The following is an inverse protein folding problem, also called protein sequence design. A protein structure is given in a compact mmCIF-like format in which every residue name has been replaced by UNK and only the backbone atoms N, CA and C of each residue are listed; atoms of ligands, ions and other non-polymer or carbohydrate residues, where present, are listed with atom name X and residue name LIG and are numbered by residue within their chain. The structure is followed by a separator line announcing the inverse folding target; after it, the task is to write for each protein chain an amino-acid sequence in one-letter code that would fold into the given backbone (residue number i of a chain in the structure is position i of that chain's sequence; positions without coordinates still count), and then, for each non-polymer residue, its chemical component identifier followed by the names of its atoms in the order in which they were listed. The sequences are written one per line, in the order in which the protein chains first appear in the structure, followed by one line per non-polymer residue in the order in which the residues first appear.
data_IF_960736853543
#
_entry.id   IF_960736853543
#
_cell.length_a   1.000
_cell.length_b   1.000
_cell.length_c   1.000
_cell.angle_alpha   90.00
_cell.angle_beta   90.00
_cell.angle_gamma   90.00
#
_symmetry.space_group_name_H-M   'P 1'
#
loop_
_entity.id
_entity.type
_entity.pdbx_description
1 polymer ?
#
# COMPACT_ATOMS: atom_id res chain seq x y z
N UNK A 1 -31.92 1.06 56.84
CA UNK A 1 -32.20 -0.68 56.30
C UNK A 1 -32.24 -0.82 54.79
N UNK A 2 -31.17 -1.60 54.60
CA UNK A 2 -30.78 -2.57 53.72
C UNK A 2 -31.33 -2.01 51.81
N UNK A 3 -30.65 -1.82 50.99
CA UNK A 3 -29.53 -2.55 50.73
C UNK A 3 -30.23 -3.69 49.10
N UNK A 4 -30.24 -3.31 48.38
CA UNK A 4 -29.91 -4.17 47.03
C UNK A 4 -29.18 -3.54 45.98
N UNK A 5 -28.16 -4.59 45.44
CA UNK A 5 -27.30 -4.78 44.56
C UNK A 5 -28.26 -4.99 43.65
N UNK A 6 -28.48 -4.62 42.31
CA UNK A 6 -28.28 -5.17 41.20
C UNK A 6 -27.10 -5.41 40.43
N UNK A 7 -26.98 -6.81 40.46
CA UNK A 7 -25.50 -7.05 39.05
C UNK A 7 -26.31 -6.77 37.17
N UNK A 8 -25.44 -6.31 36.58
CA UNK A 8 -25.56 -6.00 34.99
C UNK A 8 -24.41 -7.00 34.91
N UNK A 9 -24.83 -8.14 34.50
CA UNK A 9 -24.09 -8.73 33.73
C UNK A 9 -23.85 -8.11 32.26
N UNK A 10 -22.13 -7.93 31.78
CA UNK A 10 -21.65 -7.51 30.73
C UNK A 10 -21.46 -8.21 29.68
N UNK A 11 -22.24 -8.85 28.89
CA UNK A 11 -22.07 -9.79 27.98
C UNK A 11 -20.60 -9.14 27.30
N UNK A 12 -19.69 -9.70 26.80
CA UNK A 12 -18.67 -9.71 26.15
C UNK A 12 -19.32 -9.91 24.84
N UNK A 13 -19.72 -9.09 24.08
CA UNK A 13 -19.52 -9.66 22.32
C UNK A 13 -17.60 -9.14 21.97
N UNK A 14 -16.98 -10.61 21.72
CA UNK A 14 -15.56 -10.18 21.20
C UNK A 14 -16.24 -9.97 19.19
N UNK A 15 -16.12 -8.78 19.29
CA UNK A 15 -16.01 -8.18 17.72
C UNK A 15 -15.02 -8.49 17.22
N UNK A 16 -14.99 -9.86 16.21
CA UNK A 16 -13.85 -10.03 15.16
C UNK A 16 -13.30 -8.89 14.32
N UNK A 17 -12.13 -8.14 14.56
CA UNK A 17 -11.88 -6.87 13.91
C UNK A 17 -11.07 -7.60 12.57
N UNK A 18 -11.91 -7.24 11.15
CA UNK A 18 -10.90 -7.97 10.10
C UNK A 18 -10.39 -7.65 9.75
N UNK A 19 -9.19 -8.16 9.16
CA UNK A 19 -7.32 -7.64 9.14
C UNK A 19 -7.75 -6.83 8.11
N UNK A 20 -7.39 -5.46 7.84
CA UNK A 20 -7.56 -4.45 7.15
C UNK A 20 -6.29 -4.68 6.31
N UNK A 21 -6.12 -5.00 5.16
CA UNK A 21 -5.32 -5.04 3.93
C UNK A 21 -5.00 -3.86 3.93
N UNK A 22 -4.23 -2.39 4.40
CA UNK A 22 -3.46 -1.70 4.61
C UNK A 22 -2.53 -1.58 3.34
N UNK A 23 -2.54 -0.99 2.23
CA UNK A 23 -1.48 -0.86 1.42
C UNK A 23 -0.75 0.45 2.34
N UNK A 24 0.51 -0.15 3.28
CA UNK A 24 1.42 0.54 3.53
C UNK A 24 1.10 0.94 5.21
N UNK A 25 0.32 -0.15 5.96
CA UNK A 25 0.93 0.30 7.29
C UNK A 25 1.25 -0.92 8.20
N UNK A 26 2.52 -0.98 8.73
CA UNK A 26 2.93 -1.84 9.71
C UNK A 26 1.98 -1.16 10.87
N UNK A 27 0.78 -2.14 11.49
CA UNK A 27 0.33 -1.20 12.88
C UNK A 27 1.21 -2.48 13.51
N UNK A 28 1.82 -2.28 14.61
CA UNK A 28 2.28 -2.88 15.73
C UNK A 28 1.51 -2.86 16.92
N UNK A 29 0.90 -3.74 16.72
CA UNK A 29 -0.05 -4.19 18.59
C UNK A 29 0.72 -4.66 19.25
N UNK A 30 0.59 -3.79 20.47
CA UNK A 30 1.35 -4.00 21.69
C UNK A 30 0.21 -4.89 22.48
N UNK A 31 0.94 -6.54 22.21
CA UNK A 31 0.57 -8.03 23.01
C UNK A 31 1.68 -8.38 24.03
N UNK A 32 0.63 -8.09 25.29
CA UNK A 32 1.31 -8.89 27.15
C UNK A 32 2.89 -9.81 26.51
N UNK A 33 3.68 -9.66 27.13
CA UNK A 33 4.88 -10.69 27.09
C UNK A 33 4.32 -11.95 27.46
N UNK A 34 3.75 -13.08 26.76
CA UNK A 34 4.81 -14.57 27.50
C UNK A 34 5.65 -15.34 26.94
N UNK A 35 6.82 -15.07 27.80
CA UNK A 35 7.62 -16.09 27.62
C UNK A 35 7.35 -17.40 27.08
N UNK A 36 7.46 -17.75 25.74
CA UNK A 36 7.58 -19.13 25.45
C UNK A 36 8.56 -19.32 24.67
N UNK A 37 9.69 -20.13 24.77
CA UNK A 37 10.75 -20.63 23.97
C UNK A 37 10.21 -21.07 22.53
N UNK A 38 10.26 -19.67 21.69
CA UNK A 38 9.80 -20.33 20.24
C UNK A 38 11.27 -21.17 19.71
N UNK A 39 11.17 -22.39 19.38
CA UNK A 39 11.94 -23.42 18.88
C UNK A 39 12.41 -22.80 17.34
N UNK A 40 13.43 -22.56 17.17
CA UNK A 40 13.71 -22.48 15.89
C UNK A 40 13.54 -23.65 15.06
N UNK A 41 12.92 -22.78 13.91
CA UNK A 41 12.24 -23.74 12.76
C UNK A 41 13.89 -24.73 12.14
N UNK A 42 13.82 -25.68 12.17
CA UNK A 42 14.58 -26.49 11.13
C UNK A 42 14.62 -26.30 9.63
N UNK A 43 15.51 -26.24 9.30
CA UNK A 43 15.48 -25.54 7.89
C UNK A 43 14.94 -27.11 7.13
N UNK A 44 13.63 -27.01 7.11
CA UNK A 44 12.93 -27.75 5.56
C UNK A 44 13.18 -26.62 4.71
N UNK A 45 13.21 -27.27 3.23
CA UNK A 45 13.76 -26.67 2.04
C UNK A 45 12.50 -25.66 2.02
N UNK A 46 12.89 -24.07 1.89
CA UNK A 46 11.82 -23.23 1.82
C UNK A 46 10.84 -23.61 0.50
N UNK A 47 9.76 -23.73 0.53
CA UNK A 47 8.85 -23.42 -0.18
C UNK A 47 8.48 -22.45 -0.65
N UNK A 48 8.94 -22.73 -1.97
CA UNK A 48 9.12 -21.66 -3.16
C UNK A 48 7.44 -21.37 -3.56
N UNK A 49 6.68 -20.03 -3.22
CA UNK A 49 5.45 -19.86 -3.72
C UNK A 49 5.19 -19.91 -5.20
N UNK A 50 4.20 -20.52 -5.72
CA UNK A 50 3.60 -20.63 -6.93
C UNK A 50 2.62 -20.05 -7.36
N UNK A 51 2.11 -19.93 -8.28
CA UNK A 51 1.24 -18.80 -9.19
C UNK A 51 0.69 -19.02 -10.33
N UNK A 52 0.24 -20.37 -10.48
CA UNK A 52 -0.10 -21.29 -11.87
C UNK A 52 -1.48 -21.05 -12.24
N UNK A 53 -2.41 -20.60 -11.45
CA UNK A 53 -3.76 -20.43 -11.30
C UNK A 53 -3.97 -18.86 -11.20
N UNK A 54 -4.86 -18.84 -12.41
CA UNK A 54 -4.80 -16.73 -13.45
C UNK A 54 -6.22 -16.69 -13.15
N UNK A 55 -6.48 -15.68 -12.93
CA UNK A 55 -8.16 -15.26 -13.16
C UNK A 55 -7.90 -13.78 -13.93
N UNK A 56 -8.49 -13.83 -14.92
CA UNK A 56 -8.48 -11.88 -15.98
C UNK A 56 -9.77 -11.60 -14.91
N UNK A 57 -9.42 -10.17 -14.41
CA UNK A 57 -10.79 -9.40 -13.98
C UNK A 57 -11.00 -8.67 -15.28
N UNK A 58 -10.83 -8.60 -15.89
CA UNK A 58 -11.61 -7.98 -17.44
C UNK A 58 -10.75 -8.61 -18.52
N UNK A 59 -11.66 -7.94 -19.94
CA UNK A 59 -11.73 -8.56 -20.74
C UNK A 59 -10.89 -8.12 -21.76
N UNK A 60 -10.95 -6.24 -21.31
CA UNK A 60 -9.98 -5.43 -22.45
C UNK A 60 -8.51 -5.40 -21.75
N UNK A 61 -7.88 -4.99 -22.62
CA UNK A 61 -6.59 -4.13 -22.10
C UNK A 61 -7.09 -2.66 -21.45
N UNK A 62 -7.14 -1.94 -20.66
CA UNK A 62 -7.09 -0.84 -20.67
C UNK A 62 -6.68 -0.41 -19.66
N UNK A 63 -6.04 1.22 -19.43
CA UNK A 63 -5.27 1.63 -18.83
C UNK A 63 -5.24 1.79 -17.09
N UNK A 64 -5.03 0.94 -16.47
CA UNK A 64 -5.13 0.67 -14.97
C UNK A 64 -3.74 1.53 -14.32
N UNK A 65 -3.75 1.76 -13.07
CA UNK A 65 -2.36 2.85 -12.18
C UNK A 65 -2.61 2.00 -10.97
N UNK A 66 -3.18 1.36 -10.00
CA UNK A 66 -3.61 0.44 -8.84
C UNK A 66 -4.83 -0.45 -8.73
N UNK A 67 -4.55 -1.10 -7.74
CA UNK A 67 -5.24 -1.76 -7.18
C UNK A 67 -5.29 -1.85 -5.73
N UNK A 68 -6.42 -2.17 -4.77
CA UNK A 68 -6.22 -2.06 -3.51
C UNK A 68 -7.37 -2.98 -3.31
N UNK A 69 -7.44 -3.69 -2.04
CA UNK A 69 -7.89 -5.13 -1.45
C UNK A 69 -8.32 -4.48 0.19
N UNK A 70 -9.87 -4.87 0.18
CA UNK A 70 -10.19 -5.39 1.51
C UNK A 70 -11.78 -5.75 1.65
N UNK A 71 -12.31 -5.93 2.71
CA UNK A 71 -13.87 -6.50 2.80
C UNK A 71 -14.82 -4.81 2.80
N UNK A 72 -15.20 -4.99 1.77
CA UNK A 72 -16.03 -3.61 1.26
C UNK A 72 -17.28 -3.71 1.29
N UNK A 73 -18.13 -4.96 1.61
CA UNK A 73 -19.32 -5.24 1.78
C UNK A 73 -19.61 -6.09 2.71
N UNK A 74 -18.75 -5.73 3.44
CA UNK A 74 -18.78 -6.77 5.42
C UNK A 74 -19.15 -8.52 5.65
N UNK A 75 -19.06 -8.94 4.40
CA UNK A 75 -19.45 -10.39 4.28
C UNK A 75 -17.97 -11.14 4.43
N UNK A 76 -16.92 -10.33 4.95
CA UNK A 76 -15.83 -11.00 5.42
C UNK A 76 -14.22 -11.35 4.76
N UNK A 77 -15.12 -11.35 3.29
CA UNK A 77 -13.99 -11.73 1.52
C UNK A 77 -13.53 -10.35 1.31
N UNK A 78 -11.76 -10.28 1.25
CA UNK A 78 -11.80 -9.59 0.73
C UNK A 78 -11.98 -8.96 -0.85
N UNK A 79 -12.47 -7.70 -1.07
CA UNK A 79 -12.84 -7.22 -2.50
C UNK A 79 -11.76 -6.51 -3.00
N UNK A 80 -11.46 -5.80 -4.28
CA UNK A 80 -10.58 -5.20 -5.05
C UNK A 80 -11.31 -4.11 -5.34
N UNK A 81 -10.81 -2.75 -5.35
CA UNK A 81 -10.71 -1.59 -6.34
C UNK A 81 -9.65 -1.70 -7.28
N UNK A 82 -10.14 -1.07 -8.34
CA UNK A 82 -8.88 -0.43 -9.68
C UNK A 82 -9.48 0.91 -9.70
N UNK A 83 -7.79 1.47 -9.72
CA UNK A 83 -7.44 2.93 -10.19
C UNK A 83 -7.51 2.69 -11.75
N UNK A 84 -8.26 3.19 -12.12
CA UNK A 84 -8.35 3.36 -13.98
C UNK A 84 -8.02 4.71 -14.44
N UNK A 85 -7.27 4.45 -15.75
CA UNK A 85 -7.29 6.14 -16.93
C UNK A 85 -6.07 6.62 -16.88
N UNK A 86 -5.13 6.61 -15.55
CA UNK A 86 -4.14 7.85 -15.37
C UNK A 86 -4.40 8.78 -16.18
N UNK A 87 -3.87 8.63 -17.33
CA UNK A 87 -3.45 9.89 -18.68
C UNK A 87 -5.10 9.86 -19.57
N UNK A 88 -5.46 8.91 -19.27
CA UNK A 88 -7.21 9.05 -20.03
C UNK A 88 -8.40 8.60 -19.12
N UNK A 89 -9.55 9.32 -18.78
CA UNK A 89 -10.40 9.35 -18.40
C UNK A 89 -11.16 8.16 -18.27
N UNK A 90 -11.12 7.35 -17.35
CA UNK A 90 -11.99 6.08 -17.10
C UNK A 90 -12.38 6.03 -15.85
N UNK A 91 -13.86 5.42 -15.44
CA UNK A 91 -14.44 5.20 -14.45
C UNK A 91 -13.10 4.22 -13.49
N UNK A 92 -13.09 4.31 -12.35
CA UNK A 92 -13.00 3.19 -11.34
C UNK A 92 -13.71 1.85 -10.81
N UNK A 93 -13.07 0.61 -10.86
CA UNK A 93 -13.85 -0.07 -10.75
C UNK A 93 -14.14 -0.62 -9.24
N UNK A 94 -15.10 -1.41 -8.57
CA UNK A 94 -15.27 -2.01 -7.53
C UNK A 94 -15.59 -3.47 -8.03
N UNK A 95 -14.63 -4.49 -7.17
CA UNK A 95 -15.34 -5.90 -7.87
C UNK A 95 -15.15 -6.66 -6.11
N UNK A 96 -16.58 -7.24 -6.47
CA UNK A 96 -17.11 -7.92 -5.38
C UNK A 96 -16.63 -9.45 -5.55
N UNK A 97 -15.89 -9.90 -4.28
CA UNK A 97 -15.86 -11.40 -4.23
C UNK A 97 -16.36 -12.57 -3.89
N UNK A 98 -16.77 -13.35 -3.85
CA UNK A 98 -17.36 -14.50 -3.77
C UNK A 98 -17.39 -15.63 -2.46
N UNK A 99 -16.20 -14.74 -2.19
CA UNK A 99 -15.27 -15.73 -1.28
C UNK A 99 -14.35 -16.62 -1.90
N UNK A 100 -14.71 -17.11 -2.63
CA UNK A 100 -14.02 -18.12 -3.60
C UNK A 100 -13.01 -17.64 -4.60
N UNK A 101 -12.70 -16.38 -4.94
CA UNK A 101 -11.64 -15.98 -5.77
C UNK A 101 -12.32 -15.48 -6.95
N UNK A 102 -13.59 -15.51 -7.35
CA UNK A 102 -14.27 -14.99 -8.25
C UNK A 102 -14.72 -13.56 -7.92
N UNK A 103 -14.43 -12.59 -8.86
CA UNK A 103 -15.41 -11.21 -8.85
C UNK A 103 -16.45 -11.33 -10.07
N UNK A 104 -17.27 -11.74 -9.75
CA UNK A 104 -18.55 -12.02 -10.60
C UNK A 104 -19.77 -10.48 -10.13
N UNK A 105 -19.44 -10.17 -9.39
CA UNK A 105 -20.69 -9.12 -9.15
C UNK A 105 -19.38 -7.28 -9.68
N UNK A 106 -19.16 -6.79 -10.37
CA UNK A 106 -18.43 -5.82 -10.41
C UNK A 106 -19.48 -4.57 -10.53
N UNK A 107 -18.92 -3.19 -10.45
CA UNK A 107 -19.69 -1.93 -10.34
C UNK A 107 -18.36 -0.88 -10.96
N UNK A 108 -19.14 0.43 -11.06
CA UNK A 108 -18.48 1.59 -11.03
C UNK A 108 -18.12 1.90 -10.03
N UNK A 109 -17.18 2.50 -9.76
CA UNK A 109 -17.00 3.27 -8.16
C UNK A 109 -17.26 5.37 -8.93
N UNK A 110 -18.65 5.37 -8.60
CA UNK A 110 -18.86 6.77 -8.68
C UNK A 110 -19.71 6.49 -10.21
N UNK A 111 -20.14 7.87 -10.69
CA UNK A 111 -20.52 8.20 -12.31
C UNK A 111 -19.48 9.10 -13.26
N UNK A 112 -18.55 9.46 -12.56
CA UNK A 112 -17.07 10.26 -13.52
C UNK A 112 -16.20 9.85 -13.76
N UNK A 113 -15.93 10.04 -15.16
CA UNK A 113 -14.22 9.14 -15.26
C UNK A 113 -13.37 10.28 -14.92
N UNK A 114 -12.39 9.82 -14.33
CA UNK A 114 -11.31 10.43 -14.17
C UNK A 114 -10.02 9.95 -14.32
N UNK A 115 -8.62 10.88 -13.93
CA UNK A 115 -7.74 10.40 -14.49
C UNK A 115 -6.64 9.90 -13.24
N UNK A 116 -7.55 8.52 -12.78
CA UNK A 116 -7.27 7.78 -11.32
C UNK A 116 -6.11 7.35 -11.61
N UNK A 117 -4.88 8.07 -10.44
CA UNK A 117 -3.63 6.90 -10.72
C UNK A 117 -2.80 6.31 -9.17
N UNK A 118 -4.28 6.35 -8.33
CA UNK A 118 -4.41 5.30 -6.76
C UNK A 118 -5.82 5.27 -6.32
N UNK A 119 -5.92 4.47 -5.69
CA UNK A 119 -7.34 4.13 -4.64
C UNK A 119 -6.51 3.84 -3.60
N UNK A 120 -6.97 4.09 -2.35
CA UNK A 120 -6.77 3.95 -0.78
C UNK A 120 -7.61 3.71 0.01
N UNK A 121 -8.09 2.38 0.71
CA UNK A 121 -9.15 1.99 1.22
C UNK A 121 -8.59 2.47 3.00
N UNK A 122 -9.69 3.20 3.43
CA UNK A 122 -9.49 3.42 4.58
C UNK A 122 -11.07 4.04 5.09
N UNK A 123 -11.00 3.58 6.64
CA UNK A 123 -12.36 4.16 7.49
C UNK A 123 -12.53 5.49 7.51
N UNK A 124 -12.54 6.41 6.90
CA UNK A 124 -11.86 7.71 6.70
C UNK A 124 -13.21 8.79 7.53
N UNK A 125 -14.07 8.61 7.62
CA UNK A 125 -15.45 8.88 8.06
C UNK A 125 -15.74 8.51 9.54
N UNK A 126 -14.73 7.28 9.96
CA UNK A 126 -15.33 7.20 11.39
C UNK A 126 -16.11 6.09 11.46
N UNK A 127 -17.10 5.52 10.45
CA UNK A 127 -18.31 5.12 10.64
C UNK A 127 -18.03 3.18 10.84
N UNK A 128 -17.02 2.82 10.60
CA UNK A 128 -16.48 1.38 10.57
C UNK A 128 -15.97 0.53 9.44
N UNK A 129 -16.74 1.04 8.11
CA UNK A 129 -16.60 0.62 7.08
C UNK A 129 -15.15 1.36 6.03
N UNK A 130 -14.76 0.50 5.38
CA UNK A 130 -13.59 1.23 4.03
C UNK A 130 -14.44 1.83 3.08
N UNK A 131 -14.00 3.14 3.36
CA UNK A 131 -13.58 3.87 2.11
C UNK A 131 -12.89 4.57 1.05
N UNK A 132 -13.30 4.69 -0.07
CA UNK A 132 -12.08 5.26 -0.99
C UNK A 132 -11.54 6.23 -1.84
N UNK A 133 -10.21 6.43 -1.02
CA UNK A 133 -9.16 7.68 -1.48
C UNK A 133 -9.12 7.40 -2.76
N UNK A 134 -9.15 8.35 -3.47
CA UNK A 134 -8.74 8.70 -5.21
C UNK A 134 -7.84 9.55 -5.16
N UNK A 135 -6.73 8.92 -5.56
CA UNK A 135 -6.16 10.05 -6.22
C UNK A 135 -5.42 10.01 -7.57
N UNK A 136 -6.00 11.86 -8.27
CA UNK A 136 -6.64 12.17 -9.50
C UNK A 136 -5.52 12.83 -10.01
N UNK A 137 -4.99 12.44 -11.36
CA UNK A 137 -3.79 13.19 -12.06
C UNK A 137 -4.87 14.75 -12.05
N UNK A 138 -3.76 16.04 -12.44
CA UNK A 138 -4.80 17.35 -13.06
C UNK A 138 -5.19 17.05 -14.69
N UNK A 139 -6.11 17.64 -14.65
CA UNK A 139 -6.81 18.61 -13.99
C UNK A 139 -8.04 18.00 -13.26
N UNK A 140 -8.40 17.31 -12.72
CA UNK A 140 -9.49 16.22 -12.01
C UNK A 140 -9.17 16.28 -10.92
N UNK A 141 -10.72 16.74 -9.85
CA UNK A 141 -10.52 16.33 -8.32
C UNK A 141 -10.30 15.21 -8.22
N UNK A 142 -9.38 15.50 -6.82
CA UNK A 142 -9.09 13.94 -5.49
C UNK A 142 -10.44 13.85 -5.19
N UNK A 143 -10.53 12.92 -4.79
CA UNK A 143 -12.13 12.35 -4.53
C UNK A 143 -12.24 11.04 -3.02
N UNK A 144 -12.82 11.20 -2.49
CA UNK A 144 -12.96 10.53 -1.43
C UNK A 144 -14.83 10.23 -1.45
N UNK A 145 -14.85 8.31 -1.15
CA UNK A 145 -15.89 7.86 -1.40
C UNK A 145 -16.51 7.31 -0.69
N UNK A 146 -17.39 7.84 0.44
CA UNK A 146 -18.19 7.07 1.63
C UNK A 146 -18.38 5.23 1.23
N UNK A 147 -18.21 4.69 1.96
CA UNK A 147 -19.09 3.17 1.88
C UNK A 147 -19.97 3.29 2.16
N UNK A 148 -21.32 2.57 2.29
CA UNK A 148 -22.65 2.24 3.14
C UNK A 148 -22.44 0.72 3.70
N UNK A 149 -21.07 0.30 3.81
CA UNK A 149 -20.54 -1.29 4.15
C UNK A 149 -21.47 -2.19 3.53
N UNK A 150 -21.73 -2.30 2.50
CA UNK A 150 -22.04 -3.14 1.67
C UNK A 150 -21.71 -3.25 -0.06
N UNK A 151 -20.34 -2.50 -0.17
CA UNK A 151 -19.74 -1.91 -1.31
C UNK A 151 -20.91 -1.36 -2.08
N UNK A 152 -21.43 -0.07 -2.25
CA UNK A 152 -21.84 1.03 -2.75
C UNK A 152 -20.99 2.23 -1.95
N UNK A 153 -21.04 3.04 -2.94
CA UNK A 153 -20.01 3.93 -3.05
C UNK A 153 -20.63 5.36 -3.34
N UNK A 154 -20.76 6.46 -2.57
CA UNK A 154 -21.01 7.41 -3.07
C UNK A 154 -19.80 8.74 -2.54
N UNK A 155 -19.97 9.94 -3.60
CA UNK A 155 -18.82 10.92 -2.97
C UNK A 155 -19.13 11.56 -1.75
N UNK A 156 -17.84 11.80 -0.94
CA UNK A 156 -18.04 12.28 0.39
C UNK A 156 -17.64 13.87 0.54
N UNK A 157 -16.50 13.78 -0.19
CA UNK A 157 -15.88 14.81 0.03
C UNK A 157 -14.74 14.91 -1.22
N UNK A 158 -13.78 16.26 -1.60
CA UNK A 158 -12.80 16.48 -2.38
C UNK A 158 -11.55 17.06 -1.06
N UNK A 159 -10.45 16.56 -1.89
CA UNK A 159 -8.98 17.50 -0.87
C UNK A 159 -8.27 17.77 -2.28
N UNK A 160 -7.42 18.41 -1.68
CA UNK A 160 -6.59 19.65 -2.15
C UNK A 160 -6.92 20.69 -3.81
N UNK A 161 -5.86 20.21 -4.74
CA UNK A 161 -6.67 21.61 -5.85
C UNK A 161 -6.44 20.57 -6.92
N UNK A 162 -7.29 20.62 -8.03
CA UNK A 162 -7.50 19.60 -9.06
C UNK A 162 -6.57 19.90 -9.98
N UNK A 163 -5.38 20.65 -9.80
CA UNK A 163 -4.41 21.28 -10.93
C UNK A 163 -3.55 20.77 -10.11
N UNK A 164 -3.34 19.82 -9.20
CA UNK A 164 -1.95 18.94 -8.57
C UNK A 164 -1.49 17.87 -9.58
N UNK A 165 -0.35 17.84 -9.95
CA UNK A 165 0.13 16.59 -11.09
C UNK A 165 -0.29 15.18 -9.48
N UNK A 166 -1.19 14.35 -9.39
CA UNK A 166 -1.09 13.86 -8.34
C UNK A 166 -0.56 12.21 -8.58
N UNK A 167 0.14 11.13 -8.41
CA UNK A 167 0.59 10.48 -8.45
C UNK A 167 0.14 8.81 -7.33
N UNK A 168 0.00 9.33 -6.33
CA UNK A 168 -0.23 8.52 -5.07
C UNK A 168 -1.19 9.56 -4.01
N UNK A 169 -2.19 9.63 -3.62
CA UNK A 169 -3.25 9.96 -2.71
C UNK A 169 -2.85 8.29 -1.04
N UNK A 170 -2.11 8.30 0.12
CA UNK A 170 -2.48 7.23 1.13
C UNK A 170 -2.22 7.70 2.21
N UNK A 171 -2.94 6.78 2.95
CA UNK A 171 -3.71 7.15 4.12
C UNK A 171 -2.86 7.21 5.37
N UNK A 172 -3.03 8.05 6.68
CA UNK A 172 -2.13 7.77 7.53
C UNK A 172 -2.47 8.98 9.11
N UNK A 173 -2.81 8.86 10.42
CA UNK A 173 -2.62 9.85 10.79
C UNK A 173 -1.44 10.54 11.39
N UNK A 174 -1.19 11.18 10.54
CA UNK A 174 -0.01 12.39 10.44
C UNK A 174 0.08 13.40 12.13
N UNK A 175 -0.92 13.75 12.67
CA UNK A 175 -1.12 14.91 13.37
C UNK A 175 -1.54 13.80 14.62
N UNK A 176 -1.78 13.10 14.94
CA UNK A 176 -1.77 11.81 16.25
C UNK A 176 -3.23 12.33 16.68
N UNK A 177 -4.32 13.32 15.73
CA UNK A 177 -5.60 13.20 16.64
C UNK A 177 -6.48 11.87 16.47
N UNK A 178 -6.11 11.05 16.04
CA UNK A 178 -6.97 9.82 15.75
C UNK A 178 -7.72 9.70 14.33
N UNK A 179 -7.81 11.03 13.64
CA UNK A 179 -8.09 10.78 12.45
C UNK A 179 -7.71 10.42 10.95
N UNK A 180 -8.16 9.43 9.82
CA UNK A 180 -6.73 9.15 8.76
C UNK A 180 -7.09 10.05 8.17
N UNK A 181 -5.54 10.95 7.72
CA UNK A 181 -5.35 12.02 7.32
C UNK A 181 -4.59 11.66 5.51
N UNK A 182 -4.87 12.84 4.87
CA UNK A 182 -4.38 12.06 3.35
C UNK A 182 -3.07 12.51 3.36
N UNK A 183 -2.43 11.38 2.37
CA UNK A 183 -0.90 11.94 2.23
C UNK A 183 -1.12 11.94 0.43
N UNK A 184 -0.55 13.09 -0.21
CA UNK A 184 -0.33 13.45 -1.67
C UNK A 184 0.88 13.31 -2.17
N UNK A 185 0.99 12.58 -2.77
CA UNK A 185 2.33 12.44 -3.59
C UNK A 185 1.96 13.36 -5.09
N UNK A 186 3.02 14.56 -5.49
CA UNK A 186 2.87 14.76 -6.53
C UNK A 186 4.05 14.77 -7.84
N UNK A 187 4.46 14.47 -8.84
CA UNK A 187 5.15 14.48 -9.92
C UNK A 187 5.23 15.84 -10.69
N UNK A 188 5.77 16.66 -10.39
CA UNK A 188 6.17 18.34 -11.55
C UNK A 188 7.23 17.89 -12.42
N UNK A 189 7.01 18.26 -13.68
CA UNK A 189 8.02 17.97 -15.30
C UNK A 189 9.21 18.48 -14.68
N UNK A 190 9.14 19.33 -13.75
CA UNK A 190 10.32 20.24 -13.28
C UNK A 190 11.17 19.79 -12.02
N UNK A 191 10.51 18.63 -11.87
CA UNK A 191 11.04 17.71 -10.17
C UNK A 191 11.05 18.20 -9.04
N UNK A 192 10.17 19.44 -8.88
CA UNK A 192 9.83 19.99 -7.49
C UNK A 192 8.95 20.02 -7.23
N UNK A 193 7.57 18.90 -7.71
CA UNK A 193 6.48 18.85 -7.11
C UNK A 193 6.41 19.09 -6.14
N UNK A 194 5.45 20.33 -5.20
CA UNK A 194 5.01 19.68 -3.83
C UNK A 194 4.42 18.54 -3.01
N UNK A 195 5.10 17.95 -2.23
CA UNK A 195 4.00 17.29 -1.71
C UNK A 195 3.02 17.74 -0.54
N UNK A 196 1.95 16.81 -0.03
CA UNK A 196 1.41 17.59 0.80
C UNK A 196 0.82 16.75 2.07
N UNK A 197 0.26 17.13 2.95
CA UNK A 197 -0.72 16.10 3.78
C UNK A 197 -2.04 17.47 3.74
N UNK A 198 -3.27 16.58 3.85
CA UNK A 198 -4.41 17.29 4.15
C UNK A 198 -5.40 16.56 4.78
N UNK A 199 -5.23 17.69 6.16
CA UNK A 199 -5.63 17.30 7.22
C UNK A 199 -7.46 16.90 7.46
N UNK A 200 -7.58 15.57 7.90
CA UNK A 200 -8.89 15.06 8.48
C UNK A 200 -9.61 16.02 9.28
N UNK A 201 -11.11 16.64 9.16
CA UNK A 201 -11.81 17.57 9.57
C UNK A 201 -12.40 16.71 11.08
N UNK A 202 -12.57 15.60 10.73
CA UNK A 202 -13.68 14.60 11.12
C UNK A 202 -14.79 14.34 9.64
N UNK A 203 -15.31 13.25 10.05
CA UNK A 203 -16.40 12.81 9.41
C UNK A 203 -16.15 12.89 7.72
N UNK A 204 -14.55 12.41 7.31
CA UNK A 204 -13.83 12.42 6.02
C UNK A 204 -14.22 13.71 5.39
N UNK A 205 -13.78 14.88 5.77
CA UNK A 205 -14.02 15.98 5.28
C UNK A 205 -12.54 17.02 5.82
N UNK A 206 -11.85 17.28 4.15
CA UNK A 206 -10.71 18.00 4.14
C UNK A 206 -10.97 19.80 3.03
N UNK A 207 -9.87 20.59 3.53
CA UNK A 207 -9.55 21.76 3.25
C UNK A 207 -9.29 21.47 2.01
N UNK A 208 -9.71 22.05 1.04
CA UNK A 208 -8.54 22.42 -0.65
C UNK A 208 -7.01 22.88 -0.23
N UNK A 209 -6.47 23.75 1.18
CA UNK A 209 -5.69 24.16 1.30
C UNK A 209 -5.05 22.93 1.83
N UNK A 210 -4.32 22.18 1.87
CA UNK A 210 -3.08 21.28 2.44
C UNK A 210 -2.22 21.73 2.69
N UNK A 211 -1.66 21.08 4.16
CA UNK A 211 0.05 21.84 4.57
C UNK A 211 1.14 21.08 3.36
N UNK A 212 1.90 21.80 2.36
CA UNK A 212 2.95 21.26 1.76
C UNK A 212 4.04 20.87 2.62
N UNK A 213 4.52 20.06 2.50
CA UNK A 213 5.60 19.53 3.63
C UNK A 213 6.72 18.97 2.64
N UNK A 214 6.99 18.83 1.47
CA UNK A 214 8.29 18.26 0.96
C UNK A 214 8.27 18.78 -0.68
N UNK A 215 9.15 19.22 -1.07
CA UNK A 215 9.68 19.49 -2.86
C UNK A 215 9.62 18.36 -3.98
N UNK A 216 10.25 17.05 -2.92
CA UNK A 216 10.48 16.20 -3.72
C UNK A 216 9.60 15.38 -5.37
N UNK A 217 10.13 15.14 -5.97
CA UNK A 217 9.22 14.60 -7.15
C UNK A 217 8.91 13.48 -6.96
N UNK A 218 7.68 13.14 -6.15
CA UNK A 218 7.07 12.07 -5.71
C UNK A 218 6.14 11.42 -6.50
N UNK A 219 6.19 10.19 -6.97
CA UNK A 219 4.91 9.21 -6.80
C UNK A 219 4.74 8.52 -5.98
N UNK A 220 5.11 8.34 -4.74
CA UNK A 220 4.36 7.44 -3.39
C UNK A 220 4.99 8.28 -2.40
N UNK A 221 4.47 7.74 -0.96
CA UNK A 221 4.43 8.17 0.06
C UNK A 221 4.01 7.08 0.64
N UNK A 222 5.39 6.47 1.35
CA UNK A 222 5.27 5.35 2.03
C UNK A 222 5.21 5.63 4.00
N UNK A 223 4.14 5.89 4.36
CA UNK A 223 3.77 5.94 6.16
C UNK A 223 4.64 5.11 6.92
N UNK A 224 5.75 5.47 7.60
CA UNK A 224 5.69 4.26 8.78
C UNK A 224 6.36 5.02 10.21
N UNK A 225 5.97 4.52 11.35
CA UNK A 225 6.87 4.68 12.36
C UNK A 225 8.64 3.97 11.93
N UNK A 226 9.63 4.95 11.46
CA UNK A 226 10.55 4.77 11.14
C UNK A 226 11.94 3.91 12.25
N UNK A 227 11.16 5.28 13.53
CA UNK A 227 12.49 5.76 14.86
C UNK A 227 11.50 4.83 16.09
N UNK A 228 10.60 4.26 16.15
CA UNK A 228 9.89 3.35 17.07
C UNK A 228 9.13 4.38 17.95
N UNK A 229 9.31 5.73 17.65
CA UNK A 229 8.85 6.54 18.61
C UNK A 229 7.08 6.74 18.58
N UNK A 230 6.17 5.98 17.68
CA UNK A 230 4.60 5.47 17.87
C UNK A 230 4.14 6.65 17.00
N UNK A 231 4.89 7.64 16.27
CA UNK A 231 4.38 8.62 15.15
C UNK A 231 4.48 8.21 13.97
N UNK A 232 3.78 8.33 12.99
CA UNK A 232 3.86 8.10 11.52
C UNK A 232 4.75 9.05 11.14
N UNK A 233 6.05 8.47 10.52
CA UNK A 233 7.19 9.22 9.77
C UNK A 233 6.76 8.95 8.00
N UNK A 234 7.16 9.57 7.56
CA UNK A 234 6.80 9.27 5.67
C UNK A 234 8.01 9.43 4.93
N UNK A 235 8.21 8.26 4.31
CA UNK A 235 9.63 7.89 2.83
C UNK A 235 8.75 8.55 1.64
N UNK A 236 9.63 9.42 1.91
CA UNK A 236 9.49 10.69 0.18
C UNK A 236 10.03 9.97 -0.44
N UNK A 237 10.35 9.02 -1.72
CA UNK A 237 11.24 8.51 -3.19
C UNK A 237 11.22 9.64 -3.92
N UNK A 238 12.26 9.89 -4.56
CA UNK A 238 12.54 11.27 -5.70
C UNK A 238 12.86 10.25 -6.95
N UNK A 239 11.74 10.72 -7.89
CA UNK A 239 11.85 10.00 -9.36
C UNK A 239 12.50 10.86 -10.51
N UNK A 240 12.67 11.88 -10.09
CA UNK A 240 13.44 12.10 -11.39
C UNK A 240 14.81 13.14 -11.39
N UNK A 241 15.52 12.29 -10.45
CA UNK A 241 16.94 12.04 -10.29
C UNK A 241 17.41 13.21 -9.32
N UNK A 242 16.61 12.67 -7.87
CA UNK A 242 17.47 13.44 -6.71
C UNK A 242 17.76 12.92 -5.68
N UNK A 243 17.75 13.27 -4.46
CA UNK A 243 18.38 13.05 -3.39
C UNK A 243 16.62 12.11 -2.52
N UNK A 244 16.48 11.17 -2.23
CA UNK A 244 15.21 10.84 -1.50
C UNK A 244 15.42 10.81 0.09
N UNK A 245 14.36 11.33 0.85
CA UNK A 245 14.03 11.30 2.26
C UNK A 245 12.89 10.56 2.90
N UNK A 246 13.14 10.64 4.06
CA UNK A 246 12.54 10.22 5.32
C UNK A 246 11.76 11.25 5.99
N UNK A 247 11.27 12.08 6.36
CA UNK A 247 10.58 12.74 6.90
C UNK A 247 10.15 12.49 8.41
N UNK A 248 11.20 13.08 9.34
CA UNK A 248 10.70 12.49 10.55
C UNK A 248 9.55 13.69 11.30
N UNK A 249 8.48 12.63 11.97
CA UNK A 249 7.45 13.42 12.46
C UNK A 249 7.26 13.98 13.74
N UNK A 250 7.74 15.03 14.43
CA UNK A 250 8.00 15.92 15.80
C UNK A 250 6.70 15.74 16.29
N UNK A 251 5.66 15.00 15.85
CA UNK A 251 4.33 15.17 16.49
C UNK A 251 3.61 16.51 15.94
N UNK A 252 2.03 16.20 15.92
CA UNK A 252 1.03 17.01 15.56
C UNK A 252 1.27 17.73 14.29
N UNK A 253 2.10 16.72 12.91
CA UNK A 253 2.18 16.89 12.11
C UNK A 253 3.61 17.83 11.52
N UNK A 254 4.41 18.03 12.56
CA UNK A 254 5.40 18.51 12.37
C UNK A 254 6.54 17.68 11.66
N UNK A 255 6.88 17.98 10.16
CA UNK A 255 7.61 16.88 9.39
C UNK A 255 9.17 17.71 9.11
N UNK A 256 9.85 18.80 10.25
CA UNK A 256 10.76 19.62 9.58
C UNK A 256 12.10 18.78 9.42
N UNK A 257 11.65 17.86 10.18
CA UNK A 257 13.14 16.76 10.33
C UNK A 257 13.20 15.55 9.27
N UNK A 258 14.32 16.05 8.46
CA UNK A 258 14.40 14.76 7.30
C UNK A 258 15.70 14.17 7.34
N UNK A 259 16.02 13.00 7.05
CA UNK A 259 16.95 12.21 6.97
C UNK A 259 17.26 11.86 5.31
N UNK A 260 18.15 11.45 5.06
CA UNK A 260 18.57 11.13 3.27
C UNK A 260 18.93 9.57 3.31
N UNK A 261 18.38 9.36 2.13
CA UNK A 261 18.37 7.56 2.23
C UNK A 261 18.54 7.72 0.66
N UNK A 262 19.53 6.67 0.16
CA UNK A 262 19.98 5.69 -1.32
C UNK A 262 20.61 7.29 -1.68
N UNK A 263 21.21 7.21 -3.14
CA UNK A 263 21.89 8.15 -3.79
C UNK A 263 21.19 9.75 -4.06
N UNK A 264 22.31 10.38 -4.65
CA UNK A 264 21.66 12.07 -4.41
C UNK A 264 20.78 11.87 -5.60
N UNK A 265 21.12 11.21 -7.03
CA UNK A 265 20.99 11.00 -8.54
C UNK A 265 19.82 9.72 -8.60
N UNK A 266 19.44 8.92 -7.55
CA UNK A 266 18.30 8.15 -7.79
C UNK A 266 17.37 8.23 -8.18
N UNK A 267 16.76 7.56 -9.33
CA UNK A 267 15.24 7.27 -9.79
C UNK A 267 14.11 6.63 -9.11
N UNK A 268 14.30 7.16 -7.92
CA UNK A 268 13.41 6.05 -6.91
C UNK A 268 11.77 6.14 -6.91
N UNK A 269 11.26 5.24 -7.95
CA UNK A 269 9.85 5.28 -8.21
C UNK A 269 8.89 5.36 -7.01
N UNK A 270 9.25 4.06 -6.51
CA UNK A 270 8.52 3.34 -5.14
C UNK A 270 9.48 3.02 -4.34
N UNK A 271 8.68 3.15 -3.25
CA UNK A 271 9.21 2.64 -1.62
C UNK A 271 7.92 1.75 -0.90
N UNK A 272 8.61 0.55 -0.02
CA UNK A 272 7.89 -0.03 1.15
C UNK A 272 9.02 -0.22 2.50
N UNK A 273 8.39 -0.14 3.12
CA UNK A 273 8.91 0.05 4.74
C UNK A 273 8.24 -1.36 5.22
N UNK A 274 9.63 -2.12 5.50
CA UNK A 274 9.66 -3.38 6.46
C UNK A 274 10.68 -4.06 7.34
N UNK A 275 10.48 -4.95 8.47
CA UNK A 275 11.87 -5.49 8.49
C UNK A 275 12.06 -6.77 8.11
N UNK A 276 12.99 -6.36 7.47
CA UNK A 276 13.36 -7.85 6.07
C UNK A 276 14.59 -8.59 6.60
N UNK A 277 15.34 -8.30 7.48
CA UNK A 277 16.17 -9.15 8.17
C UNK A 277 15.90 -9.55 9.93
N UNK A 278 14.89 -9.03 10.18
CA UNK A 278 14.51 -9.48 11.44
C UNK A 278 15.42 -9.36 12.73
N UNK A 279 15.65 -7.88 11.91
CA UNK A 279 16.76 -6.44 13.29
C UNK A 279 15.28 -6.31 14.54
N UNK A 280 14.20 -6.04 14.23
CA UNK A 280 13.18 -5.26 14.89
C UNK A 280 13.35 -3.65 14.38
N UNK A 281 14.26 -3.37 13.51
CA UNK A 281 14.52 -2.01 12.79
C UNK A 281 13.58 -1.96 11.59
N UNK A 282 12.80 -1.41 11.10
CA UNK A 282 12.15 -1.16 9.71
C UNK A 282 13.24 -0.78 8.50
N UNK A 283 13.43 -1.14 7.58
CA UNK A 283 14.17 -1.15 6.08
C UNK A 283 13.40 -0.10 5.26
N UNK A 284 13.77 0.40 4.41
CA UNK A 284 13.37 0.56 3.43
C UNK A 284 13.61 -0.20 2.17
N UNK A 285 12.65 -0.65 1.28
CA UNK A 285 12.36 -1.13 -0.09
C UNK A 285 11.86 -0.57 -1.11
N UNK A 286 13.11 -0.64 -2.32
CA UNK A 286 13.00 0.53 -3.19
C UNK A 286 13.37 0.00 -4.70
N UNK A 287 12.33 0.45 -5.21
CA UNK A 287 12.70 0.92 -6.92
C UNK A 287 13.58 1.83 -7.53
N UNK A 288 14.25 1.39 -8.24
CA UNK A 288 14.91 2.71 -8.95
C UNK A 288 14.57 2.38 -10.43
N UNK A 289 14.31 2.62 -11.76
CA UNK A 289 13.89 2.80 -12.88
C UNK A 289 14.67 2.37 -13.68
N UNK A 290 16.42 2.85 -12.95
CA UNK A 290 17.37 2.58 -13.72
C UNK A 290 18.69 1.51 -13.02
N UNK A 291 18.60 1.30 -11.89
CA UNK A 291 19.36 0.18 -11.34
C UNK A 291 18.50 -0.54 -10.67
N UNK A 292 17.37 -1.00 -10.47
CA UNK A 292 16.36 -1.78 -10.48
C UNK A 292 15.81 -2.25 -8.98
N UNK A 293 15.72 -3.16 -7.83
CA UNK A 293 15.58 -2.93 -6.60
C UNK A 293 16.43 -2.86 -5.64
N UNK A 294 16.61 -2.33 -4.87
CA UNK A 294 17.24 -2.45 -3.38
C UNK A 294 16.60 -2.09 -1.93
N UNK A 295 17.86 -2.59 -1.23
CA UNK A 295 17.24 -2.29 0.27
C UNK A 295 18.18 -1.42 1.07
N UNK A 296 17.64 -0.36 1.33
CA UNK A 296 18.59 0.57 2.70
C UNK A 296 17.91 -0.02 3.91
N UNK A 297 19.07 -0.86 4.89
CA UNK A 297 18.70 -1.49 6.21
C UNK A 297 18.43 0.04 6.97
N UNK A 298 17.48 -0.23 7.98
CA UNK A 298 17.48 0.73 9.17
C UNK A 298 19.08 0.56 10.28
N UNK A 299 19.02 1.47 10.41
CA UNK A 299 20.09 1.47 11.48
C UNK A 299 19.64 2.50 12.83
N UNK A 300 20.69 2.16 13.44
CA UNK A 300 20.37 2.80 15.08
C UNK A 300 20.68 4.06 14.62
N UNK A 301 19.65 5.10 15.24
CA UNK A 301 19.61 6.61 15.16
C UNK A 301 19.04 7.37 13.88
N UNK A 302 18.27 6.31 13.47
CA UNK A 302 17.27 6.79 12.39
C UNK A 302 18.38 6.94 11.33
N UNK A 303 19.00 6.41 10.81
CA UNK A 303 20.35 6.03 9.66
C UNK A 303 19.80 5.21 8.75
N UNK A 304 20.22 4.89 7.65
CA UNK A 304 20.14 3.50 6.35
C UNK A 304 21.63 3.04 5.99
N UNK A 305 21.44 2.07 5.60
CA UNK A 305 23.09 1.84 5.39
C UNK A 305 23.10 2.08 3.78
N UNK A 306 24.51 1.98 3.19
CA UNK A 306 24.19 2.05 1.39
C UNK A 306 23.65 1.01 1.06
N UNK A 307 22.60 1.11 0.04
CA UNK A 307 21.77 0.43 -0.79
C UNK A 307 22.76 -0.86 -1.03
N UNK A 308 21.22 -2.53 -0.28
CA UNK A 308 21.98 -3.38 -1.08
C UNK A 308 20.94 -3.73 -2.21
N UNK A 309 21.51 -4.59 -3.34
CA UNK A 309 20.95 -4.73 -4.67
C UNK A 309 20.11 -5.95 -4.26
N UNK A 310 18.83 -6.27 -4.58
CA UNK A 310 17.97 -7.31 -4.52
C UNK A 310 17.58 -7.63 -5.97
N UNK A 311 18.10 -7.01 -7.20
CA UNK A 311 18.10 -7.05 -8.76
C UNK A 311 18.85 -6.54 -9.05
N UNK A 312 19.77 -6.80 -10.00
CA UNK A 312 20.96 -5.69 -10.77
C UNK A 312 20.45 -5.83 -12.60
N UNK A 313 20.08 -4.96 -13.19
CA UNK A 313 20.00 -5.21 -14.43
C UNK A 313 18.05 -5.58 -14.80
N UNK A 314 18.37 -5.48 -16.11
CA UNK A 314 16.76 -6.39 -16.57
C UNK A 314 15.78 -5.16 -16.68
N UNK A 315 14.54 -5.95 -17.07
CA UNK A 315 13.29 -5.03 -17.06
C UNK A 315 13.17 -3.69 -16.21
N UNK A 316 12.75 -2.78 -16.66
CA UNK A 316 12.44 -1.95 -16.09
C UNK A 316 11.05 -1.77 -15.10
N UNK A 317 12.09 -1.73 -13.12
CA UNK A 317 10.91 -1.94 -12.18
C UNK A 317 9.67 -0.47 -12.41
N UNK A 318 8.60 -0.60 -12.05
CA UNK A 318 7.80 -0.35 -12.24
C UNK A 318 6.75 -0.23 -11.01
N UNK A 319 6.36 -1.42 -10.38
CA UNK A 319 5.50 -1.52 -9.34
C UNK A 319 6.29 -2.87 -8.25
N UNK A 320 5.44 -2.06 -7.10
CA UNK A 320 6.48 -2.80 -5.89
C UNK A 320 5.96 -2.88 -4.45
N UNK A 321 5.77 -4.29 -4.31
CA UNK A 321 4.94 -4.63 -2.63
C UNK A 321 5.69 -5.43 -1.91
N UNK A 322 5.17 -5.64 -0.64
CA UNK A 322 6.36 -6.63 -0.03
C UNK A 322 5.33 -7.41 0.58
N UNK A 323 5.30 -8.38 1.61
CA UNK A 323 4.74 -9.93 2.29
C UNK A 323 5.44 -10.97 2.07
N UNK A 324 4.97 -11.83 3.01
CA UNK A 324 4.97 -13.01 3.49
C UNK A 324 4.45 -14.43 2.23
N UNK A 325 4.76 -14.37 0.96
CA UNK A 325 4.43 -15.00 0.17
C UNK A 325 4.22 -16.65 0.62
N UNK A 326 5.31 -17.25 0.78
CA UNK A 326 4.86 -18.37 1.55
C UNK A 326 5.22 -19.00 3.25
N UNK A 327 4.61 -17.97 3.57
CA UNK A 327 4.20 -18.18 5.08
C UNK A 327 5.34 -18.92 5.93
N UNK A 328 6.31 -18.03 5.54
CA UNK A 328 7.71 -18.71 6.43
C UNK A 328 7.97 -17.46 7.20
N UNK A 329 7.45 -16.60 7.31
CA UNK A 329 7.30 -14.99 8.66
C UNK A 329 8.61 -13.96 8.18
N UNK A 330 9.30 -14.90 6.72
CA UNK A 330 10.32 -13.99 6.20
C UNK A 330 9.30 -12.83 5.51
N UNK A 331 9.28 -11.49 5.52
CA UNK A 331 8.79 -10.38 4.38
C UNK A 331 10.07 -10.66 2.95
N UNK A 332 8.58 -11.04 1.53
CA UNK A 332 9.02 -11.16 0.37
C UNK A 332 9.55 -10.36 -0.29
N UNK A 333 9.70 -9.54 -1.34
CA UNK A 333 9.75 -8.81 -2.21
C UNK A 333 8.84 -8.90 -3.93
N UNK A 334 8.21 -8.05 -3.71
CA UNK A 334 6.95 -8.31 -5.57
C UNK A 334 7.56 -7.39 -6.68
N UNK A 335 7.82 -7.65 -7.07
CA UNK A 335 8.52 -6.36 -8.39
C UNK A 335 7.68 -6.69 -9.65
N UNK A 336 7.07 -5.77 -10.23
CA UNK A 336 6.26 -5.60 -11.56
C UNK A 336 7.33 -4.46 -12.66
N UNK A 337 6.97 -4.94 -14.10
CA UNK A 337 8.39 -4.44 -14.53
C UNK A 337 7.40 -3.82 -16.35
N UNK A 338 8.12 -3.21 -16.58
CA UNK A 338 7.76 -2.80 -18.09
C UNK A 338 7.44 -3.63 -18.71
N UNK A 339 6.76 -4.23 -19.70
CA UNK A 339 6.72 -5.17 -20.86
C UNK A 339 7.13 -6.04 -20.18
N UNK A 340 7.65 -6.67 -19.14
CA UNK A 340 7.83 -7.75 -18.69
C UNK A 340 7.39 -8.84 -17.57
N UNK A 341 7.45 -10.29 -17.34
CA UNK A 341 7.08 -10.73 -16.51
C UNK A 341 7.05 -9.99 -14.86
N UNK A 342 6.43 -10.27 -13.56
CA UNK A 342 7.15 -9.80 -12.27
C UNK A 342 7.39 -11.09 -11.38
N UNK A 343 8.34 -10.56 -10.57
CA UNK A 343 8.95 -10.92 -9.98
C UNK A 343 8.93 -11.38 -8.45
N UNK A 344 8.57 -12.45 -7.53
CA UNK A 344 8.66 -12.52 -6.55
C UNK A 344 10.14 -12.63 -6.09
N UNK A 345 10.80 -12.26 -5.23
CA UNK A 345 11.91 -12.36 -4.54
C UNK A 345 12.15 -12.97 -3.02
N UNK A 346 12.01 -14.02 -2.89
CA UNK A 346 11.84 -15.20 -2.00
C UNK A 346 12.85 -14.59 -1.09
N UNK A 347 12.46 -14.11 0.21
CA UNK A 347 13.97 -13.61 1.35
C UNK A 347 13.70 -15.18 1.88
N UNK A 348 15.25 -15.31 2.68
CA UNK A 348 15.66 -16.13 3.28
C UNK A 348 15.62 -15.42 5.12
N UNK A 349 14.85 -14.80 5.37
CA UNK A 349 14.92 -14.21 6.65
C UNK A 349 16.14 -13.26 6.60
N UNK A 350 16.85 -13.04 6.29
CA UNK A 350 18.22 -12.33 7.02
C UNK A 350 18.10 -11.04 5.72
N UNK A 351 17.20 -10.80 4.47
CA UNK A 351 17.39 -9.49 4.42
C UNK A 351 18.34 -9.33 2.96
N UNK A 352 19.35 -10.50 2.76
CA UNK A 352 20.64 -10.33 2.27
C UNK A 352 20.39 -11.45 1.20
N UNK A 353 19.43 -12.51 0.79
CA UNK A 353 19.83 -13.75 -0.09
C UNK A 353 18.06 -13.82 -0.12
N UNK A 354 18.16 -13.40 -1.74
CA UNK A 354 16.74 -13.59 -2.11
C UNK A 354 16.65 -14.81 -3.38
N UNK A 355 15.73 -15.66 -3.12
CA UNK A 355 15.07 -16.53 -3.86
C UNK A 355 14.48 -16.22 -5.45
N UNK A 356 14.81 -15.56 -6.60
CA UNK A 356 13.46 -15.10 -7.80
C UNK A 356 13.03 -16.46 -8.26
N UNK A 357 11.66 -15.92 -8.30
CA UNK A 357 10.38 -16.43 -9.13
C UNK A 357 10.00 -15.42 -9.78
N UNK A 358 9.93 -15.97 -11.01
CA UNK A 358 9.63 -15.56 -12.24
C UNK A 358 7.89 -15.88 -12.39
N UNK A 359 6.64 -15.74 -11.97
CA UNK A 359 5.26 -15.67 -12.16
C UNK A 359 4.10 -14.45 -13.79
N UNK A 360 3.17 -14.98 -13.83
CA UNK A 360 2.62 -14.26 -14.73
C UNK A 360 2.95 -14.33 -16.37
N UNK A 361 2.86 -12.99 -16.90
CA UNK A 361 2.79 -12.89 -18.33
C UNK A 361 3.74 -11.55 -18.38
N UNK A 362 4.43 -11.52 -19.96
CA UNK A 362 5.01 -10.02 -20.22
C UNK A 362 4.20 -9.19 -20.87
N UNK A 363 3.14 -9.51 -20.44
CA UNK A 363 1.87 -8.39 -21.84
C UNK A 363 1.57 -7.43 -20.45
N UNK A 364 2.25 -5.84 -20.87
CA UNK A 364 1.76 -4.63 -20.36
C UNK A 364 2.33 -3.78 -19.44
N UNK A 365 2.20 -3.16 -18.87
CA UNK A 365 3.40 -2.34 -17.69
C UNK A 365 2.08 -2.71 -16.47
N UNK A 366 3.11 -3.62 -15.14
CA UNK A 366 2.34 -3.67 -14.13
C UNK A 366 2.71 -2.48 -13.04
N UNK A 367 1.63 -1.44 -12.75
CA UNK A 367 1.41 -0.35 -12.29
C UNK A 367 1.28 -0.79 -10.68
N UNK A 368 0.37 -1.60 -10.44
CA UNK A 368 0.31 -1.74 -8.68
C UNK A 368 0.04 -3.32 -8.50
N UNK A 369 0.79 -3.71 -7.39
CA UNK A 369 -0.13 -4.82 -6.76
C UNK A 369 -1.21 -4.56 -5.49
N UNK A 370 -1.43 -5.82 -5.02
CA UNK A 370 -2.34 -6.13 -3.61
C UNK A 370 -2.23 -7.57 -3.14
N UNK A 371 -1.59 -7.72 -2.19
CA UNK A 371 -1.40 -8.86 -1.72
C UNK A 371 -2.38 -9.56 -0.83
N UNK A 372 -3.05 -10.75 -0.87
CA UNK A 372 -3.98 -11.14 0.08
C UNK A 372 -4.18 -12.60 0.12
N UNK A 373 -4.98 -13.18 0.24
CA UNK A 373 -5.80 -14.60 0.64
C UNK A 373 -7.05 -14.27 0.34
N UNK A 374 -7.15 -14.21 -1.20
CA UNK A 374 -8.75 -14.05 -2.35
C UNK A 374 -9.41 -15.51 -2.09
N UNK A 375 -9.07 -16.23 -1.72
CA UNK A 375 -9.91 -17.84 -2.03
C UNK A 375 -10.31 -18.23 -0.64
N UNK A 376 -9.83 -17.73 0.42
CA UNK A 376 -8.96 -18.67 1.88
C UNK A 376 -9.17 -19.95 1.98
N UNK A 377 -8.00 -20.00 0.99
CA UNK A 377 -6.78 -21.37 0.99
C UNK A 377 -5.50 -21.26 1.67
N UNK A 378 -5.74 -20.25 2.31
CA UNK A 378 -4.39 -19.97 3.89
C UNK A 378 -2.83 -19.43 3.01
N UNK A 379 -3.15 -18.97 1.59
CA UNK A 379 -1.93 -18.79 0.82
C UNK A 379 -1.78 -17.24 0.44
N UNK A 380 -1.14 -16.34 0.03
CA UNK A 380 -1.26 -15.18 -0.19
C UNK A 380 -1.23 -15.34 -1.95
N UNK A 381 -2.28 -14.32 -2.38
CA UNK A 381 -2.73 -13.89 -3.86
C UNK A 381 -2.17 -12.77 -4.11
N UNK A 382 -1.88 -12.53 -5.47
CA UNK A 382 -1.59 -11.23 -5.65
C UNK A 382 -2.32 -11.13 -6.65
N UNK A 383 -3.24 -9.42 -6.70
CA UNK A 383 -3.40 -8.83 -7.67
C UNK A 383 -2.90 -8.07 -8.34
N UNK A 384 -2.84 -7.48 -9.72
CA UNK A 384 -1.87 -7.16 -10.95
C UNK A 384 -2.84 -5.91 -11.52
N UNK A 385 -2.63 -4.37 -10.70
CA UNK A 385 -3.01 -3.58 -11.62
C UNK A 385 -2.30 -3.44 -13.24
N UNK A 386 -2.97 -3.42 -14.30
CA UNK A 386 -1.56 -3.24 -15.79
C UNK A 386 -2.59 -2.34 -16.65
N UNK A 387 -1.37 -1.57 -17.32
CA UNK A 387 -1.63 -1.00 -18.31
C UNK A 387 -1.24 -1.39 -19.51
N UNK A 388 -2.65 -1.76 -20.79
CA UNK A 388 -1.79 -2.26 -21.92
C UNK A 388 -2.14 -3.91 -22.07
N UNK A 389 -2.75 -3.81 -20.83
CA UNK A 389 -3.04 -5.50 -20.98
C UNK A 389 -4.30 -5.76 -19.60
N UNK A 390 -5.16 -6.82 -20.38
CA UNK A 390 -6.12 -6.73 -18.43
C UNK A 390 -5.39 -7.24 -17.22
N UNK A 391 -6.28 -6.34 -16.14
CA UNK A 391 -5.72 -6.78 -15.04
C UNK A 391 -6.24 -8.43 -14.50
N UNK A 392 -5.43 -8.58 -13.38
CA UNK A 392 -5.41 -9.97 -13.21
C UNK A 392 -5.07 -10.37 -11.79
N UNK A 393 -5.80 -11.75 -11.03
CA UNK A 393 -5.57 -12.05 -10.14
C UNK A 393 -3.94 -13.46 -10.55
N UNK A 394 -3.48 -13.40 -9.96
CA UNK A 394 -2.39 -14.66 -9.14
C UNK A 394 -2.76 -15.26 -7.82
N UNK A 395 -3.33 -16.40 -7.87
CA UNK A 395 -3.23 -17.55 -6.66
C UNK A 395 -1.92 -18.05 -7.05
N UNK A 396 -2.13 -17.95 -5.15
CA UNK A 396 -0.69 -18.81 -4.60
C UNK A 396 -0.99 -20.21 -4.57
N UNK A 397 -0.12 -21.33 -4.91
CA UNK A 397 -0.81 -22.55 -4.96
C UNK A 397 0.24 -23.90 -3.83
N UNK A 398 -0.23 -24.23 -3.56
CA UNK A 398 0.57 -25.74 -2.74
C UNK A 398 0.96 -26.56 -3.93
N UNK A 399 3.06 -26.60 -4.08
CA UNK A 399 2.58 -27.55 -4.82
C UNK A 399 3.00 -29.01 -4.19
#
# INVERSE_FOLDING_TARGET
MQSSWGNFEMSNKLSVVGLISICSIAVVLWGSRVLGQQKKPTADAKKLPSFTRVLLLEKTAETSANVSIGDLNGDGFPDLVLAKGRHWPLIDRVLLNDGHGNFTKAHDLGEVADRSYSVTLADIDRDGDLDVVVGNDAPDPKRVYANDGKGNFRLLSTFGHPDWPTRNATVADVNGDGLPDILVANRADDGKGPNYVCFNKGKGQFDADCLPFSHESATTITPADINGDGLVDLIVPHRDGGQSYVYINGGKGNLDKRIPFGPGDATIRMTQAADLNRDGMLDIVAIDERRGAFIYFGEKGTTFSNGAPISSGGATPYALMVGDLNSDGAIDVVVGHVEAAPVAYVNDGTGKHFTPVTFGDNKGTVYGFAIGDLDRDGLQDIAVARSDAPNVVYFGVRL
#
